data_IF_042710809063
#
_entry.id   IF_042710809063
#
_cell.length_a   1.000
_cell.length_b   1.000
_cell.length_c   1.000
_cell.angle_alpha   90.00
_cell.angle_beta   90.00
_cell.angle_gamma   90.00
#
_symmetry.space_group_name_H-M   'P 1'
#
loop_
_entity.id
_entity.type
_entity.pdbx_description
1 polymer ?
#
# COMPACT_ATOMS: atom_id res chain seq x y z
N UNK A 1 -8.53 1.06 -6.01
CA UNK A 1 -7.47 0.32 -6.52
C UNK A 1 -6.24 1.08 -7.05
N UNK A 2 -4.90 0.06 -7.02
CA UNK A 2 -3.29 0.59 -7.28
C UNK A 2 -3.01 0.98 -8.28
N UNK A 3 -2.99 2.02 -9.13
CA UNK A 3 -2.93 2.66 -10.37
C UNK A 3 -0.98 2.38 -10.67
N UNK A 4 -0.74 1.31 -11.68
CA UNK A 4 0.25 1.27 -12.28
C UNK A 4 1.06 2.05 -13.38
N UNK A 5 1.81 2.54 -13.34
CA UNK A 5 2.42 3.54 -14.00
C UNK A 5 3.39 2.90 -14.62
N UNK A 6 3.73 3.30 -15.87
CA UNK A 6 5.63 2.75 -16.52
C UNK A 6 6.48 3.86 -16.41
N UNK A 7 7.45 3.94 -16.14
CA UNK A 7 8.44 4.76 -16.22
C UNK A 7 9.63 4.05 -16.78
N UNK A 8 11.24 5.08 -16.24
CA UNK A 8 12.22 4.28 -16.96
C UNK A 8 12.72 3.52 -16.35
N UNK A 9 12.41 3.24 -14.79
CA UNK A 9 12.48 1.80 -14.08
C UNK A 9 11.98 1.10 -14.27
N UNK A 10 10.87 0.85 -14.96
CA UNK A 10 9.86 -0.49 -15.66
C UNK A 10 8.47 0.05 -14.88
N UNK A 11 7.35 -0.93 -14.09
CA UNK A 11 6.29 -0.50 -14.05
C UNK A 11 6.36 -0.55 -11.98
N UNK A 12 5.55 0.83 -12.07
CA UNK A 12 5.38 0.81 -10.32
C UNK A 12 4.22 1.06 -10.16
N UNK A 13 3.32 0.89 -9.06
CA UNK A 13 2.40 1.54 -8.16
C UNK A 13 2.89 1.70 -6.91
N UNK A 14 1.84 2.59 -6.21
CA UNK A 14 1.57 3.17 -5.12
C UNK A 14 0.19 3.64 -4.48
N UNK A 15 0.60 3.63 -2.85
CA UNK A 15 -0.79 3.97 -2.68
C UNK A 15 -0.35 4.84 -1.14
N UNK A 16 -0.83 6.11 -0.97
CA UNK A 16 -0.34 7.07 -0.21
C UNK A 16 -1.47 7.17 1.17
N UNK A 17 -1.45 6.23 2.35
CA UNK A 17 -2.50 6.48 3.06
C UNK A 17 -2.36 7.98 4.06
N UNK A 18 -3.07 8.80 4.29
CA UNK A 18 -2.83 10.35 5.45
C UNK A 18 -4.04 10.48 6.35
N UNK A 19 -3.46 10.72 7.25
CA UNK A 19 -3.94 11.49 8.43
C UNK A 19 -3.41 13.13 9.07
N UNK A 20 -4.16 13.75 8.60
CA UNK A 20 -5.74 14.23 8.63
C UNK A 20 -6.02 14.21 6.87
N UNK A 21 -7.21 13.61 7.05
CA UNK A 21 -7.58 12.55 5.62
C UNK A 21 -7.18 13.94 4.53
N UNK A 22 -6.68 13.84 3.32
CA UNK A 22 -6.36 14.21 1.86
C UNK A 22 -7.51 13.86 1.20
N UNK A 23 -7.87 14.98 0.11
CA UNK A 23 -8.33 14.69 -1.34
C UNK A 23 -7.45 13.44 -1.87
N UNK A 24 -8.39 12.57 -2.40
CA UNK A 24 -7.88 11.11 -3.05
C UNK A 24 -6.67 10.29 -2.64
N UNK A 25 -6.33 10.55 -1.35
CA UNK A 25 -5.79 9.56 -0.26
C UNK A 25 -6.77 8.76 0.47
N UNK A 26 -6.81 7.74 0.94
CA UNK A 26 -7.14 6.57 1.92
C UNK A 26 -6.60 7.49 3.50
N UNK A 27 -7.91 7.27 4.12
CA UNK A 27 -7.49 7.41 5.82
C UNK A 27 -6.81 6.62 6.24
N UNK A 28 -5.93 7.01 7.06
CA UNK A 28 -5.12 6.06 7.81
C UNK A 28 -5.79 6.11 9.56
N UNK A 29 -6.64 5.29 9.55
CA UNK A 29 -7.06 4.80 10.76
C UNK A 29 -6.27 3.82 11.89
N UNK A 30 -5.77 3.62 11.20
CA UNK A 30 -4.69 2.60 12.42
C UNK A 30 -3.10 2.74 12.80
N UNK A 31 -2.38 2.29 13.62
CA UNK A 31 -1.37 2.44 13.74
C UNK A 31 -0.75 1.09 12.87
N UNK A 32 0.07 1.79 11.65
CA UNK A 32 0.81 0.24 11.39
C UNK A 32 2.08 -0.22 11.56
N UNK A 33 2.47 0.48 13.45
CA UNK A 33 3.85 -0.27 13.77
C UNK A 33 3.53 -1.43 15.00
N UNK A 34 4.68 -2.63 14.10
CA UNK A 34 4.49 -3.44 14.92
C UNK A 34 3.36 -4.51 14.29
N UNK A 35 2.69 -4.39 13.25
CA UNK A 35 1.81 -4.81 12.72
C UNK A 35 2.04 -5.87 11.57
N UNK A 36 1.60 -6.78 11.02
CA UNK A 36 1.70 -7.55 9.93
C UNK A 36 1.05 -7.17 8.87
N UNK A 37 2.22 -6.38 7.63
CA UNK A 37 1.94 -6.19 6.76
C UNK A 37 1.59 -7.13 5.73
N UNK A 38 0.52 -7.74 4.79
CA UNK A 38 0.78 -8.69 4.06
C UNK A 38 0.22 -7.76 2.29
N UNK A 39 1.40 -8.37 1.76
CA UNK A 39 0.75 -8.48 -0.18
C UNK A 39 0.11 -9.56 -0.57
N UNK A 40 -0.96 -9.51 -1.16
CA UNK A 40 -2.03 -11.10 -1.34
C UNK A 40 -2.59 -11.06 -2.90
N UNK A 41 -2.12 -12.30 -3.57
CA UNK A 41 -1.98 -12.19 -4.89
C UNK A 41 -2.68 -13.25 -5.27
N UNK A 42 -4.22 -13.47 -5.79
CA UNK A 42 -4.93 -14.37 -5.60
C UNK A 42 -5.66 -15.27 -4.09
N UNK A 43 -5.41 -14.31 -3.20
CA UNK A 43 -5.50 -15.14 -2.38
C UNK A 43 -4.25 -15.87 -1.37
N UNK A 44 -3.23 -15.53 -2.18
CA UNK A 44 -1.87 -15.95 -1.69
C UNK A 44 -0.75 -15.07 -0.77
N UNK A 45 -0.50 -15.04 0.43
CA UNK A 45 0.45 -14.04 0.35
C UNK A 45 1.87 -14.01 -0.87
N UNK A 46 2.61 -13.13 -0.66
CA UNK A 46 3.23 -12.81 -1.90
C UNK A 46 4.76 -12.22 -1.10
N UNK A 47 4.18 -11.49 -0.37
CA UNK A 47 4.96 -10.69 0.56
C UNK A 47 4.47 -10.33 1.83
N UNK A 48 5.19 -10.35 3.02
CA UNK A 48 4.81 -10.17 4.24
C UNK A 48 6.24 -9.39 5.41
N UNK A 49 5.61 -8.40 5.79
CA UNK A 49 6.56 -7.92 6.69
C UNK A 49 5.86 -7.24 8.00
N UNK A 50 6.83 -7.17 9.84
CA UNK A 50 5.93 -6.60 10.69
C UNK A 50 6.88 -5.63 10.64
N UNK A 51 5.71 -3.66 10.38
CA UNK A 51 6.19 -3.32 10.20
C UNK A 51 6.80 -2.24 11.43
#
# INVERSE_FOLDING_TARGET
AITVMSDDGGREGEIEFRFPKEIGKPLLDFDPRGQLIEVRQNGNTILEVVF
#
